data_IF_452365700484
#
_entry.id   IF_452365700484
#
_cell.length_a   1.000
_cell.length_b   1.000
_cell.length_c   1.000
_cell.angle_alpha   90.00
_cell.angle_beta   90.00
_cell.angle_gamma   90.00
#
_symmetry.space_group_name_H-M   'P 1'
#
loop_
_entity.id
_entity.type
_entity.pdbx_description
1 polymer ?
#
# COMPACT_ATOMS: atom_id res chain seq x y z
N UNK A 1 -1.08 -5.62 19.93
CA UNK A 1 -1.72 -4.18 19.41
C UNK A 1 -2.48 -4.01 17.92
N UNK A 2 -1.84 -4.51 16.81
CA UNK A 2 -2.31 -4.09 15.60
C UNK A 2 -4.01 -4.69 15.52
N UNK A 3 -4.31 -5.95 15.94
CA UNK A 3 -5.45 -6.53 15.98
C UNK A 3 -6.41 -6.14 16.51
N UNK A 4 -6.24 -5.00 17.86
CA UNK A 4 -6.71 -4.36 18.72
C UNK A 4 -7.08 -2.87 17.84
N UNK A 5 -6.18 -2.32 17.33
CA UNK A 5 -7.22 -1.33 16.09
C UNK A 5 -7.61 -1.88 15.05
N UNK A 6 -7.21 -2.52 14.42
CA UNK A 6 -8.11 -3.55 13.25
C UNK A 6 -9.49 -3.76 13.56
N UNK A 7 -9.98 -4.57 14.86
CA UNK A 7 -10.89 -4.64 15.57
C UNK A 7 -12.11 -3.22 16.41
N UNK A 8 -11.10 -1.97 16.28
CA UNK A 8 -11.51 -1.01 16.66
C UNK A 8 -12.51 -0.09 15.20
N UNK A 9 -11.51 -0.14 14.31
CA UNK A 9 -11.72 0.16 12.95
C UNK A 9 -13.23 -0.62 12.35
N UNK A 10 -12.86 -1.74 12.30
CA UNK A 10 -14.08 -2.87 12.04
C UNK A 10 -16.06 -2.66 12.88
N UNK A 11 -15.23 -2.18 14.25
CA UNK A 11 -16.48 -1.48 15.16
C UNK A 11 -17.05 -0.19 14.56
N UNK A 12 -16.22 0.68 13.84
CA UNK A 12 -16.91 1.95 13.48
C UNK A 12 -16.64 1.62 11.71
N UNK A 13 -17.13 0.63 11.14
CA UNK A 13 -17.74 0.30 10.02
C UNK A 13 -16.72 0.00 8.99
N UNK A 14 -15.27 0.20 9.18
CA UNK A 14 -14.55 0.12 8.07
C UNK A 14 -14.20 -1.38 7.74
N UNK A 15 -14.44 -1.65 6.20
CA UNK A 15 -14.37 -3.00 5.72
C UNK A 15 -12.68 -3.26 5.63
N UNK A 16 -12.52 -4.26 6.12
CA UNK A 16 -10.78 -4.94 6.48
C UNK A 16 -11.08 -6.25 5.86
N UNK A 17 -9.57 -6.64 5.29
CA UNK A 17 -9.47 -7.89 4.82
C UNK A 17 -7.90 -8.37 4.90
N UNK A 18 -7.84 -9.20 5.14
CA UNK A 18 -6.71 -9.93 4.92
C UNK A 18 -6.31 -11.05 4.34
N UNK A 19 -5.32 -11.20 3.82
CA UNK A 19 -5.28 -12.68 2.12
C UNK A 19 -5.40 -11.75 1.35
N UNK A 20 -5.70 -10.21 1.01
CA UNK A 20 -5.60 -9.60 0.17
C UNK A 20 -4.70 -9.14 -0.18
N UNK A 21 -4.17 -9.17 -1.65
CA UNK A 21 -3.19 -8.60 -1.94
C UNK A 21 -3.49 -7.59 -3.07
N UNK A 22 -2.60 -6.06 -2.89
CA UNK A 22 -2.83 -5.30 -4.48
C UNK A 22 -1.38 -6.07 -5.51
N UNK A 23 -2.44 -6.39 -6.60
CA UNK A 23 -1.75 -6.80 -7.47
C UNK A 23 -1.78 -5.55 -8.90
N UNK A 24 -2.16 -4.58 -8.83
CA UNK A 24 -2.15 -3.32 -9.67
C UNK A 24 -2.78 -2.30 -8.84
N UNK A 25 -2.24 -1.08 -9.46
CA UNK A 25 -2.91 0.31 -8.99
C UNK A 25 -3.85 0.77 -10.22
N UNK A 26 -4.60 1.05 -9.74
CA UNK A 26 -5.73 1.64 -11.02
C UNK A 26 -5.22 3.27 -11.08
N UNK A 27 -5.19 3.80 -12.54
CA UNK A 27 -5.05 5.36 -12.61
C UNK A 27 -6.15 5.40 -13.30
N UNK A 28 -6.42 7.19 -13.23
CA UNK A 28 -7.78 7.63 -14.01
C UNK A 28 -7.05 8.73 -14.61
N UNK A 29 -7.19 9.32 -15.61
CA UNK A 29 -6.83 10.79 -16.24
C UNK A 29 -7.40 11.88 -15.52
N UNK A 30 -6.50 12.55 -14.60
CA UNK A 30 -6.97 13.45 -13.95
C UNK A 30 -8.61 14.84 -14.33
N UNK A 31 -9.56 14.86 -13.72
CA UNK A 31 -10.24 15.76 -14.00
C UNK A 31 -9.90 17.25 -13.24
N UNK A 32 -9.25 16.92 -12.51
CA UNK A 32 -9.15 18.11 -11.32
C UNK A 32 -7.58 18.72 -11.07
N UNK A 33 -6.47 19.49 -11.11
CA UNK A 33 -5.49 19.67 -10.71
C UNK A 33 -4.85 19.39 -9.96
N UNK A 34 -4.58 17.91 -9.59
CA UNK A 34 -3.99 17.33 -8.22
C UNK A 34 -2.57 18.15 -8.43
N UNK A 35 -2.09 18.60 -7.04
CA UNK A 35 -0.81 18.73 -6.36
C UNK A 35 -0.47 17.74 -6.47
N UNK A 36 0.48 17.09 -7.30
CA UNK A 36 1.59 16.06 -7.15
C UNK A 36 2.70 17.19 -6.87
N UNK A 37 3.18 16.80 -5.20
CA UNK A 37 4.68 17.58 -4.84
C UNK A 37 5.64 16.41 -5.95
N UNK A 38 5.64 16.57 -6.84
CA UNK A 38 7.20 16.69 -7.73
C UNK A 38 7.71 17.93 -7.02
N UNK A 39 8.62 17.60 -6.47
CA UNK A 39 9.73 19.00 -6.26
C UNK A 39 10.86 18.89 -7.35
N UNK A 40 10.15 18.86 -8.35
CA UNK A 40 10.72 19.12 -9.80
C UNK A 40 9.96 20.25 -10.48
N UNK A 41 10.47 21.59 -10.51
CA UNK A 41 9.47 22.21 -11.15
C UNK A 41 9.45 21.74 -12.88
N UNK A 42 8.88 21.04 -13.77
CA UNK A 42 8.68 20.32 -14.53
C UNK A 42 7.15 20.51 -15.33
N UNK A 43 6.96 21.68 -15.77
CA UNK A 43 5.40 22.11 -16.23
C UNK A 43 4.90 21.02 -17.29
N UNK A 44 4.79 19.77 -17.57
CA UNK A 44 4.73 18.85 -18.43
C UNK A 44 2.74 19.10 -18.59
N UNK A 45 2.30 19.90 -19.90
CA UNK A 45 1.50 20.21 -20.40
C UNK A 45 0.24 18.90 -20.42
N UNK A 46 0.76 17.62 -19.72
CA UNK A 46 -0.13 15.96 -19.62
C UNK A 46 -0.78 16.01 -18.61
N UNK A 47 -1.87 15.78 -18.43
CA UNK A 47 -2.78 15.22 -17.29
C UNK A 47 -2.32 14.70 -16.95
N UNK A 48 -1.69 14.48 -15.26
CA UNK A 48 -1.21 13.88 -14.56
C UNK A 48 -2.04 12.57 -14.24
N UNK A 49 -2.24 11.29 -14.56
CA UNK A 49 -2.95 10.58 -13.92
C UNK A 49 -2.83 10.31 -12.36
N UNK A 50 -4.38 10.21 -12.40
CA UNK A 50 -4.46 9.91 -10.47
C UNK A 50 -4.64 8.93 -9.88
N UNK A 51 -4.31 8.19 -9.01
CA UNK A 51 -4.48 7.36 -8.20
C UNK A 51 -6.05 6.98 -7.80
N UNK A 52 -6.85 5.89 -8.34
CA UNK A 52 -8.38 5.90 -8.07
C UNK A 52 -8.67 4.75 -7.60
N UNK A 53 -7.82 3.53 -7.25
CA UNK A 53 -8.32 2.15 -6.48
C UNK A 53 -6.79 1.19 -6.83
N UNK A 54 -7.15 0.01 -6.79
CA UNK A 54 -6.48 -1.01 -7.02
C UNK A 54 -7.29 -2.48 -7.34
N UNK A 55 -6.80 -2.86 -8.14
CA UNK A 55 -7.10 -4.53 -8.59
C UNK A 55 -6.39 -5.19 -7.77
N UNK A 56 -6.85 -6.53 -6.88
CA UNK A 56 -6.75 -7.18 -6.14
C UNK A 56 -6.67 -8.45 -6.20
N UNK A 57 -5.88 -9.22 -5.14
CA UNK A 57 -6.30 -10.94 -5.49
C UNK A 57 -6.99 -11.31 -3.83
N UNK A 58 -7.49 -12.48 -3.73
CA UNK A 58 -8.06 -13.01 -2.45
C UNK A 58 -6.49 -14.25 -2.30
N UNK A 59 -5.70 -14.25 -1.62
CA UNK A 59 -4.90 -14.99 -1.71
C UNK A 59 -5.39 -16.57 -1.66
N UNK A 60 -6.75 -16.77 -0.63
CA UNK A 60 -7.38 -18.17 -0.16
C UNK A 60 -8.20 -18.54 -1.73
N UNK A 61 -9.06 -18.04 -2.37
CA UNK A 61 -9.35 -18.42 -2.95
C UNK A 61 -9.08 -18.17 -4.89
N UNK A 62 -8.13 -17.10 -4.71
CA UNK A 62 -7.60 -16.94 -6.07
C UNK A 62 -7.76 -16.05 -6.99
N UNK A 63 -9.46 -15.21 -6.37
CA UNK A 63 -10.26 -14.64 -7.27
C UNK A 63 -9.60 -12.90 -7.64
N UNK A 64 -9.72 -12.27 -7.95
CA UNK A 64 -9.29 -11.00 -8.81
C UNK A 64 -10.63 -9.81 -8.92
N UNK A 65 -10.68 -9.17 -7.90
CA UNK A 65 -11.56 -8.07 -7.49
C UNK A 65 -10.66 -6.53 -7.78
N UNK A 66 -11.84 -5.36 -7.94
CA UNK A 66 -11.40 -4.13 -8.24
C UNK A 66 -11.90 -3.37 -6.83
N UNK A 67 -10.89 -2.82 -6.00
CA UNK A 67 -11.69 -1.93 -5.23
C UNK A 67 -11.31 -0.40 -5.47
N UNK A 68 -12.19 0.47 -5.86
CA UNK A 68 -12.28 1.96 -6.32
C UNK A 68 -12.53 2.77 -5.23
N UNK A 69 -11.31 3.82 -4.98
CA UNK A 69 -10.78 4.68 -3.82
C UNK A 69 -10.56 6.09 -4.26
N UNK A 70 -11.15 7.09 -3.24
CA UNK A 70 -10.83 8.52 -4.06
C UNK A 70 -9.30 8.89 -3.45
N UNK A 71 -9.14 8.32 -2.11
CA UNK A 71 -7.78 8.26 -1.90
C UNK A 71 -6.69 6.98 -1.39
N UNK A 72 -5.87 6.47 -1.56
CA UNK A 72 -4.96 5.47 -1.52
C UNK A 72 -3.54 5.84 -0.78
N UNK A 73 -3.87 4.71 0.55
CA UNK A 73 -2.49 5.20 1.10
C UNK A 73 -1.93 3.87 1.18
N UNK A 74 -0.07 4.05 1.09
CA UNK A 74 0.79 2.97 0.98
C UNK A 74 1.36 2.86 2.23
N UNK A 75 1.03 1.88 3.09
CA UNK A 75 1.38 1.64 4.21
C UNK A 75 1.88 0.27 4.44
N UNK A 76 2.53 -0.26 3.48
CA UNK A 76 3.16 -1.85 3.65
C UNK A 76 4.57 -1.96 4.04
N UNK A 77 4.94 -1.12 4.99
CA UNK A 77 5.98 -1.43 5.38
C UNK A 77 7.65 -1.76 5.05
N UNK A 78 8.08 -2.88 5.11
CA UNK A 78 9.35 -3.11 4.01
C UNK A 78 9.09 -3.36 2.80
N UNK A 79 8.07 -3.77 2.54
CA UNK A 79 6.98 -3.62 1.07
C UNK A 79 7.37 -2.00 0.15
N UNK A 80 7.09 -1.41 0.97
CA UNK A 80 6.87 -0.32 0.34
C UNK A 80 6.89 0.46 -1.20
N UNK A 81 8.39 0.21 -1.41
CA UNK A 81 8.80 -0.05 -2.81
C UNK A 81 7.96 -0.57 -3.53
N UNK A 82 8.09 -2.14 -3.33
CA UNK A 82 7.17 -2.95 -4.40
C UNK A 82 5.82 -2.48 -4.88
N UNK A 83 5.23 -1.75 -3.98
CA UNK A 83 4.07 -0.82 -4.27
C UNK A 83 4.20 0.45 -4.95
N UNK A 84 5.33 1.01 -4.64
CA UNK A 84 5.31 2.55 -5.44
C UNK A 84 6.14 1.78 -6.90
N UNK A 85 6.88 0.68 -6.85
CA UNK A 85 7.35 0.23 -8.00
C UNK A 85 6.02 0.06 -9.20
N UNK A 86 5.18 -0.39 -8.72
CA UNK A 86 3.73 -0.93 -9.08
C UNK A 86 3.28 0.42 -9.85
N UNK A 87 3.36 1.54 -9.20
CA UNK A 87 2.69 2.86 -9.71
C UNK A 87 3.49 3.25 -11.18
N UNK A 88 4.89 3.87 -10.98
CA UNK A 88 6.18 3.97 -11.55
C UNK A 88 7.22 2.93 -11.13
N UNK A 89 7.56 2.32 -12.42
CA UNK A 89 9.07 1.28 -12.59
C UNK A 89 9.97 2.08 -12.25
N UNK A 90 10.04 3.64 -12.71
CA UNK A 90 11.69 3.80 -12.81
C UNK A 90 11.91 4.95 -11.16
N UNK A 91 11.16 4.66 -10.12
CA UNK A 91 11.22 5.46 -8.66
C UNK A 91 12.22 4.63 -8.09
N UNK A 92 13.46 5.27 -7.42
CA UNK A 92 14.52 4.30 -6.37
C UNK A 92 13.73 3.82 -5.35
N UNK A 93 14.52 3.15 -4.97
CA UNK A 93 13.85 2.22 -3.68
C UNK A 93 14.39 3.28 -2.53
N UNK A 94 13.69 3.66 -1.54
CA UNK A 94 13.95 3.89 -0.51
C UNK A 94 13.67 3.75 0.60
N UNK A 95 13.36 1.88 0.95
CA UNK A 95 13.44 1.15 1.79
C UNK A 95 14.82 0.48 2.11
N UNK A 96 15.36 0.08 2.99
CA UNK A 96 16.36 0.04 3.87
C UNK A 96 16.01 -0.82 5.07
N UNK A 97 15.32 -2.30 4.90
CA UNK A 97 15.20 -3.14 5.86
C UNK A 97 16.51 -4.01 6.55
N UNK A 98 16.03 -3.48 8.06
CA UNK A 98 17.06 -4.49 8.96
C UNK A 98 16.32 -5.24 9.09
N UNK A 99 17.31 -6.10 9.72
CA UNK A 99 17.23 -8.16 10.51
C UNK A 99 17.42 -7.76 11.62
N UNK A 100 16.18 -8.61 12.61
CA UNK A 100 16.79 -8.79 14.05
C UNK A 100 16.14 -10.10 14.43
N UNK A 101 16.78 -10.67 15.36
CA UNK A 101 16.43 -11.57 15.71
C UNK A 101 16.17 -11.87 17.59
N UNK A 102 15.32 -12.63 17.71
CA UNK A 102 15.25 -12.51 19.05
C UNK A 102 14.87 -14.27 19.42
N UNK A 103 16.00 -14.94 20.46
CA UNK A 103 15.95 -16.16 21.39
C UNK A 103 15.65 -16.16 22.16
N UNK A 104 14.84 -17.36 22.35
CA UNK A 104 14.13 -17.36 24.03
C UNK A 104 14.67 -18.36 24.45
N UNK A 105 15.42 -19.08 25.66
CA UNK A 105 15.70 -20.13 26.63
C UNK A 105 14.41 -20.22 27.41
N UNK A 106 14.63 -21.45 27.75
CA UNK A 106 13.70 -22.17 28.82
C UNK A 106 13.66 -21.98 30.28
N UNK A 107 12.56 -21.34 30.78
CA UNK A 107 13.30 -21.00 32.44
C UNK A 107 14.32 -21.72 33.25
N UNK A 108 14.75 -22.74 33.15
CA UNK A 108 15.61 -23.64 34.01
C UNK A 108 17.03 -23.20 33.75
N UNK A 109 17.04 -22.92 32.12
CA UNK A 109 18.43 -21.60 31.79
C UNK A 109 18.93 -20.48 32.78
N UNK A 110 18.61 -20.94 34.29
CA UNK A 110 19.20 -19.71 35.39
C UNK A 110 20.59 -19.39 35.24
#
# INVERSE_FOLDING_TARGET
MCLSIALTAARYNAAIANYVEAVEIIKQPSRTKSISLKSTLETTSEPVPTVSGARVRDRLTGKEFTINARCVINATGPFTDSIRQMDDKEQPTICQPSLGVHIILPGYYR
#
